data_IF_249160032617
#
_entry.id   IF_249160032617
#
_cell.length_a   1.000
_cell.length_b   1.000
_cell.length_c   1.000
_cell.angle_alpha   90.00
_cell.angle_beta   90.00
_cell.angle_gamma   90.00
#
_symmetry.space_group_name_H-M   'P 1'
#
loop_
_entity.id
_entity.type
_entity.pdbx_description
1 polymer ?
#
# COMPACT_ATOMS: atom_id res chain seq x y z
N UNK A 1 46.03 -0.45 -4.92
CA UNK A 1 45.29 -1.29 -5.93
C UNK A 1 44.09 -2.13 -5.17
N UNK A 2 43.11 -2.07 -5.56
CA UNK A 2 42.01 -2.36 -5.15
C UNK A 2 40.88 -1.30 -5.64
N UNK A 3 40.27 -1.85 -6.85
CA UNK A 3 39.29 -1.00 -7.90
C UNK A 3 38.12 -1.25 -6.94
N UNK A 4 37.29 -0.20 -6.88
CA UNK A 4 35.96 -0.19 -6.30
C UNK A 4 35.38 -0.67 -7.26
N UNK A 5 35.00 -2.51 -7.39
CA UNK A 5 34.25 -2.97 -8.84
C UNK A 5 32.96 -2.74 -8.31
N UNK A 6 32.11 -1.72 -8.17
CA UNK A 6 30.75 -1.88 -8.05
C UNK A 6 30.13 -2.85 -8.76
N UNK A 7 29.28 -3.95 -8.50
CA UNK A 7 28.99 -5.19 -9.34
C UNK A 7 27.97 -3.78 -10.72
N UNK A 8 27.99 -4.52 -11.70
CA UNK A 8 27.45 -3.72 -12.88
C UNK A 8 25.86 -3.66 -13.05
N UNK A 9 25.63 -4.82 -12.00
CA UNK A 9 23.90 -4.57 -11.91
C UNK A 9 23.51 -3.79 -11.12
N UNK A 10 24.42 -3.30 -9.81
CA UNK A 10 23.91 -2.14 -8.99
C UNK A 10 24.25 -1.01 -9.81
N UNK A 11 25.02 -0.24 -11.10
CA UNK A 11 24.74 0.42 -11.48
C UNK A 11 23.75 0.53 -12.21
N UNK A 12 23.00 -0.71 -13.17
CA UNK A 12 21.74 -0.07 -13.93
C UNK A 12 20.50 -0.33 -13.25
N UNK A 13 20.94 -0.92 -11.80
CA UNK A 13 19.26 -0.25 -10.93
C UNK A 13 19.34 0.86 -10.57
N UNK A 14 20.77 1.61 -10.81
CA UNK A 14 20.87 3.57 -10.22
C UNK A 14 20.49 4.20 -11.20
N UNK A 15 19.97 3.77 -12.63
CA UNK A 15 20.07 4.65 -13.97
C UNK A 15 19.14 4.86 -14.44
N UNK A 16 17.76 3.96 -13.54
CA UNK A 16 16.27 4.22 -14.10
C UNK A 16 15.75 5.11 -12.25
N UNK A 17 15.37 5.85 -12.04
CA UNK A 17 14.99 6.71 -11.68
C UNK A 17 15.22 8.30 -11.96
N UNK A 18 15.31 8.80 -13.38
CA UNK A 18 15.14 10.43 -13.53
C UNK A 18 13.93 10.50 -12.78
N UNK A 19 14.10 11.86 -12.17
CA UNK A 19 12.91 12.63 -11.58
C UNK A 19 11.63 13.09 -12.26
N UNK A 20 11.03 12.22 -12.36
CA UNK A 20 9.07 11.97 -12.50
C UNK A 20 8.71 10.75 -12.24
N UNK A 21 8.14 10.80 -10.66
CA UNK A 21 7.26 11.51 -10.28
C UNK A 21 7.25 11.26 -8.98
N UNK A 22 7.09 12.96 -8.27
CA UNK A 22 6.83 13.61 -6.94
C UNK A 22 5.57 13.16 -6.27
N UNK A 23 4.59 12.14 -6.51
CA UNK A 23 3.15 12.35 -6.02
C UNK A 23 3.39 11.50 -5.43
N UNK A 24 3.57 11.20 -4.16
CA UNK A 24 3.64 10.48 -2.61
C UNK A 24 1.89 10.86 -2.37
N UNK A 25 1.51 9.43 -1.51
CA UNK A 25 0.37 9.82 -0.83
C UNK A 25 0.99 9.71 0.60
N UNK A 26 0.17 10.61 1.21
CA UNK A 26 0.46 10.76 2.40
C UNK A 26 -0.30 10.44 3.64
N UNK A 27 0.18 9.82 4.69
CA UNK A 27 -1.02 9.56 6.47
C UNK A 27 -1.72 11.06 6.64
N UNK A 28 -2.91 11.05 6.69
CA UNK A 28 -3.42 12.18 7.05
C UNK A 28 -3.18 12.95 8.42
N UNK A 29 -2.57 12.31 9.17
CA UNK A 29 -3.10 12.34 10.77
C UNK A 29 -1.39 12.63 11.06
N UNK A 30 -0.33 12.49 10.60
CA UNK A 30 1.17 12.70 10.71
C UNK A 30 2.11 13.38 9.19
N UNK A 31 1.54 13.53 8.51
CA UNK A 31 2.15 13.36 7.01
C UNK A 31 3.12 12.59 6.41
N UNK A 32 3.56 11.35 7.36
CA UNK A 32 4.35 10.51 6.59
C UNK A 32 4.13 9.83 5.41
N UNK A 33 4.86 9.72 4.22
CA UNK A 33 4.85 8.94 3.16
C UNK A 33 4.75 7.53 3.20
N UNK A 34 3.31 7.15 2.79
CA UNK A 34 2.88 6.14 2.58
C UNK A 34 2.97 5.47 1.38
N UNK A 35 2.78 5.99 0.01
CA UNK A 35 3.23 5.11 -1.04
C UNK A 35 3.17 5.97 -1.69
N UNK A 36 3.42 5.52 -3.45
CA UNK A 36 3.30 7.02 -4.67
C UNK A 36 1.72 7.08 -5.31
N UNK A 37 1.37 7.93 -5.80
CA UNK A 37 0.07 7.93 -6.57
C UNK A 37 0.30 7.19 -7.69
N UNK A 38 1.81 6.71 -8.45
CA UNK A 38 1.61 6.11 -9.64
C UNK A 38 1.31 4.27 -8.92
N UNK A 39 1.24 3.82 -7.99
CA UNK A 39 0.62 2.42 -7.23
C UNK A 39 -0.54 2.08 -7.05
N UNK A 40 -1.24 3.47 -7.50
CA UNK A 40 -2.28 3.47 -7.67
C UNK A 40 -2.80 1.99 -8.40
N UNK A 41 -3.72 1.07 -8.07
CA UNK A 41 -4.13 -0.44 -9.22
C UNK A 41 -5.54 -0.66 -9.03
N UNK A 42 -6.03 -1.18 -9.84
CA UNK A 42 -7.32 -1.25 -9.80
C UNK A 42 -8.15 -3.04 -9.58
N UNK A 43 -8.46 -3.41 -8.43
CA UNK A 43 -8.89 -4.43 -8.33
C UNK A 43 -10.64 -4.56 -8.40
N UNK A 44 -10.90 -6.08 -8.95
CA UNK A 44 -12.14 -6.15 -9.87
C UNK A 44 -12.51 -5.24 -10.96
N UNK A 45 -12.17 -4.30 -11.52
CA UNK A 45 -12.14 -2.97 -12.36
C UNK A 45 -12.48 -2.12 -11.80
N UNK A 46 -11.95 -1.72 -10.79
CA UNK A 46 -11.91 -0.39 -10.20
C UNK A 46 -10.90 0.03 -9.36
N UNK A 47 -10.47 1.27 -9.08
CA UNK A 47 -9.61 1.33 -8.17
C UNK A 47 -10.22 1.83 -6.65
N UNK A 48 -11.86 2.28 -6.54
CA UNK A 48 -12.22 2.53 -5.74
C UNK A 48 -13.23 1.62 -5.20
N UNK A 49 -13.55 1.67 -3.43
CA UNK A 49 -14.49 0.36 -3.46
C UNK A 49 -14.98 0.93 -1.81
N UNK A 50 -16.41 0.59 -2.27
CA UNK A 50 -17.76 1.33 -1.02
C UNK A 50 -17.49 -0.25 -0.14
N UNK A 51 -17.23 -0.21 1.08
CA UNK A 51 -17.05 -1.77 1.69
C UNK A 51 -17.83 -1.40 3.09
N UNK A 52 -18.85 -2.43 3.66
CA UNK A 52 -19.48 -2.23 4.93
C UNK A 52 -18.48 -3.54 5.48
N UNK A 53 -18.63 -3.38 7.04
CA UNK A 53 -18.06 -4.41 7.80
C UNK A 53 -18.99 -5.25 8.85
N UNK A 54 -18.89 -6.20 8.92
CA UNK A 54 -20.29 -7.30 9.56
C UNK A 54 -20.48 -6.64 10.96
N UNK A 55 -20.16 -4.93 11.14
CA UNK A 55 -20.56 -4.57 12.18
C UNK A 55 -21.33 -3.26 11.76
N UNK A 56 -21.31 -3.16 10.62
CA UNK A 56 -22.07 -1.82 9.70
C UNK A 56 -21.45 -0.59 9.40
N UNK A 57 -20.12 -1.06 8.76
CA UNK A 57 -19.76 0.52 9.04
C UNK A 57 -19.03 0.44 7.94
N UNK A 58 -19.11 1.45 7.43
CA UNK A 58 -18.70 1.24 6.03
C UNK A 58 -17.26 1.99 5.87
N UNK A 59 -16.23 2.21 4.70
CA UNK A 59 -15.35 2.26 4.38
C UNK A 59 -15.22 2.96 3.09
N UNK A 60 -14.52 3.94 3.08
CA UNK A 60 -14.29 4.42 1.00
C UNK A 60 -12.31 4.06 0.88
N UNK A 61 -12.34 2.82 0.28
CA UNK A 61 -11.18 2.33 0.18
C UNK A 61 -10.54 2.92 -1.40
N UNK A 62 -9.46 3.28 -1.18
CA UNK A 62 -8.30 3.22 -2.64
C UNK A 62 -7.44 2.01 -2.99
N UNK A 63 -7.21 1.23 -3.46
CA UNK A 63 -6.33 -0.04 -3.97
C UNK A 63 -5.09 0.69 -4.22
N UNK A 64 -4.11 0.16 -3.43
CA UNK A 64 -2.64 0.93 -4.23
C UNK A 64 -1.73 -0.75 -4.40
N UNK A 65 -1.37 -1.32 -5.92
CA UNK A 65 0.03 -2.16 -5.34
C UNK A 65 0.66 -2.37 -4.85
N UNK A 66 1.02 -0.57 -3.84
CA UNK A 66 2.78 -0.55 -3.06
C UNK A 66 2.08 0.07 -2.11
N UNK A 67 2.17 0.29 -0.46
CA UNK A 67 2.41 1.47 0.32
C UNK A 67 3.29 1.37 1.65
N UNK A 68 4.35 1.09 1.01
CA UNK A 68 5.65 0.85 2.03
C UNK A 68 5.96 1.77 3.21
N UNK A 69 4.83 2.85 3.11
CA UNK A 69 4.66 3.68 4.94
C UNK A 69 3.73 3.13 5.65
N UNK A 70 3.55 1.47 5.57
CA UNK A 70 2.66 1.02 6.54
C UNK A 70 3.38 -0.19 6.95
N UNK A 71 3.20 -0.48 8.34
CA UNK A 71 2.93 -1.34 9.27
C UNK A 71 2.16 -2.44 8.80
N UNK A 72 2.45 -4.20 8.40
CA UNK A 72 1.02 -4.75 8.55
C UNK A 72 1.05 -5.60 9.69
N UNK A 73 0.09 -5.75 10.54
CA UNK A 73 0.23 -6.45 11.76
C UNK A 73 -1.52 -7.28 11.78
N UNK A 74 -1.40 -8.26 12.80
CA UNK A 74 -2.11 -9.37 13.01
C UNK A 74 -2.17 -10.87 12.05
N UNK A 75 -2.87 -11.34 12.52
CA UNK A 75 -2.96 -12.91 11.70
C UNK A 75 -4.37 -12.81 10.24
N UNK A 76 -3.40 -13.23 9.68
CA UNK A 76 -3.81 -13.32 7.95
C UNK A 76 -5.52 -13.92 8.42
N UNK A 77 -6.38 -13.65 8.13
CA UNK A 77 -7.94 -13.31 7.98
C UNK A 77 -8.40 -13.62 6.57
N UNK A 78 -9.23 -14.54 6.66
CA UNK A 78 -10.09 -15.06 5.30
C UNK A 78 -11.62 -14.24 5.80
N UNK A 79 -12.12 -14.26 6.92
CA UNK A 79 -13.13 -13.76 7.20
C UNK A 79 -13.54 -12.32 7.38
N UNK A 80 -14.71 -12.56 6.27
CA UNK A 80 -14.87 -11.17 6.23
C UNK A 80 -14.33 -10.34 5.30
N UNK A 81 -13.73 -10.79 4.03
CA UNK A 81 -12.99 -10.43 3.69
C UNK A 81 -13.89 -9.93 2.48
N UNK A 82 -13.66 -8.34 1.68
CA UNK A 82 -14.71 -8.20 0.64
C UNK A 82 -13.71 -8.16 -0.67
N UNK A 83 -12.52 -9.00 -0.69
CA UNK A 83 -11.99 -9.68 -2.21
C UNK A 83 -11.91 -10.89 -1.98
N UNK A 84 -12.80 -11.20 -3.13
CA UNK A 84 -12.71 -12.61 -2.79
C UNK A 84 -11.44 -13.45 -3.41
N UNK A 85 -11.03 -14.29 -2.81
CA UNK A 85 -9.97 -15.22 -2.84
C UNK A 85 -8.72 -13.74 -2.59
N UNK A 86 -9.04 -13.31 -1.63
CA UNK A 86 -8.02 -12.70 -0.84
C UNK A 86 -8.32 -12.86 0.76
N UNK A 87 -7.04 -12.62 1.10
CA UNK A 87 -7.34 -12.55 2.96
C UNK A 87 -6.56 -11.48 3.40
N UNK A 88 -6.81 -10.78 4.34
CA UNK A 88 -6.44 -9.42 4.89
C UNK A 88 -5.88 -9.38 5.93
N UNK A 89 -4.67 -8.84 6.65
CA UNK A 89 -3.87 -7.59 7.92
C UNK A 89 -4.14 -6.76 8.09
N UNK A 90 -4.15 -6.24 9.18
CA UNK A 90 -4.31 -4.78 9.53
C UNK A 90 -2.75 -4.06 8.47
N UNK A 91 -3.03 -2.89 8.24
CA UNK A 91 -2.41 -2.08 8.04
C UNK A 91 -2.73 -0.50 8.36
N UNK A 92 -1.23 -0.09 9.09
CA UNK A 92 -1.19 0.88 10.16
C UNK A 92 0.01 2.21 9.35
N UNK A 93 0.07 3.09 9.58
CA UNK A 93 1.09 4.12 9.33
C UNK A 93 2.20 3.41 10.28
N UNK A 94 3.15 3.36 9.62
CA UNK A 94 4.50 2.93 10.24
C UNK A 94 4.95 3.72 11.31
N UNK A 95 4.56 4.77 11.28
CA UNK A 95 5.17 6.59 12.12
C UNK A 95 4.31 6.90 13.33
N UNK A 96 2.87 6.89 13.15
CA UNK A 96 2.32 7.17 14.23
C UNK A 96 0.74 6.04 14.34
N UNK A 97 1.25 4.75 13.50
CA UNK A 97 0.17 3.57 14.16
C UNK A 97 -1.16 3.97 13.82
N UNK A 98 -1.56 5.26 12.98
CA UNK A 98 -2.94 5.30 13.06
C UNK A 98 -3.59 4.07 11.91
N UNK A 99 -4.20 3.59 12.26
CA UNK A 99 -5.07 2.51 11.36
C UNK A 99 -4.98 3.43 9.72
N UNK A 100 -4.77 2.82 8.60
CA UNK A 100 -4.91 3.40 7.68
C UNK A 100 -5.24 2.63 6.47
N UNK A 101 -5.92 1.19 7.19
CA UNK A 101 -6.75 0.44 6.02
C UNK A 101 -6.21 -1.23 6.27
N UNK A 102 -6.09 -2.15 5.27
CA UNK A 102 -5.57 -3.39 4.94
C UNK A 102 -5.25 -3.30 3.82
N UNK A 103 -3.89 -4.39 4.44
CA UNK A 103 -3.77 -5.34 3.29
C UNK A 103 -4.24 -6.85 2.81
N UNK A 104 -4.04 -6.73 1.70
CA UNK A 104 -4.91 -8.11 1.28
C UNK A 104 -3.99 -8.83 0.47
N UNK A 105 -3.72 -10.37 0.70
CA UNK A 105 -2.86 -10.99 -0.35
C UNK A 105 -3.59 -12.34 -0.09
N UNK A 106 -3.15 -13.34 -1.20
CA UNK A 106 -4.06 -14.55 -1.96
C UNK A 106 -2.64 -15.25 -1.64
N UNK A 107 -1.52 -14.77 -1.96
CA UNK A 107 -0.46 -15.58 -1.91
C UNK A 107 1.32 -15.01 -1.59
N UNK A 108 2.47 -15.40 -1.69
CA UNK A 108 3.40 -14.24 -1.77
C UNK A 108 3.78 -13.33 -2.97
N UNK A 109 3.05 -14.06 -4.09
CA UNK A 109 3.57 -12.54 -4.79
C UNK A 109 2.04 -11.77 -5.26
N UNK A 110 1.06 -11.65 -4.92
CA UNK A 110 -0.45 -11.60 -5.12
C UNK A 110 -0.82 -10.82 -3.92
N UNK A 111 -0.97 -9.59 -4.15
CA UNK A 111 -1.41 -8.90 -3.47
C UNK A 111 -1.55 -6.94 -3.55
N UNK A 112 -2.34 -6.36 -2.51
CA UNK A 112 -2.14 -5.04 -2.39
C UNK A 112 -3.00 -4.58 -1.15
N UNK A 113 -3.09 -3.40 -1.40
CA UNK A 113 -3.02 -2.14 -0.02
C UNK A 113 -4.66 -1.72 -0.52
N UNK A 114 -5.55 -1.89 0.64
CA UNK A 114 -6.85 -1.35 0.65
C UNK A 114 -7.09 -0.47 1.56
N UNK A 115 -6.40 1.54 1.09
CA UNK A 115 -6.45 2.03 2.23
C UNK A 115 -7.79 3.09 2.48
N UNK A 116 -8.10 3.47 3.37
CA UNK A 116 -8.94 4.17 3.60
C UNK A 116 -9.12 5.50 3.14
N UNK A 117 -9.55 6.01 2.15
CA UNK A 117 -9.16 7.31 1.31
C UNK A 117 -9.43 8.52 2.74
N UNK A 118 -10.23 8.60 3.39
CA UNK A 118 -10.47 9.39 4.28
C UNK A 118 -9.22 9.81 5.27
N UNK A 119 -8.60 8.91 5.75
CA UNK A 119 -7.26 8.74 6.25
C UNK A 119 -5.75 9.01 5.25
N UNK A 120 -5.91 9.35 3.86
CA UNK A 120 -4.90 9.55 3.09
C UNK A 120 -5.08 10.68 2.62
N UNK A 121 -3.61 11.65 2.45
CA UNK A 121 -3.85 13.03 1.94
C UNK A 121 -2.99 12.62 0.33
N UNK A 122 -3.17 13.95 -0.39
CA UNK A 122 -2.46 13.88 -1.78
C UNK A 122 -1.93 15.36 -1.57
N UNK A 123 -0.53 15.82 -1.87
CA UNK A 123 -0.65 17.37 -2.26
C UNK A 123 -0.67 17.32 -3.70
#
# INVERSE_FOLDING_TARGET
MATHTIDPVLEDKTADSTAADKNFIYCAVCSSVIGRVSDKTSINGSHEHVCTNPHGITFHLGCWSQALGCTISGQRMAADTWFAGFRWRLASCAECRNHLGWYFDRDENTYFYGLILNRIQQE
#
